data_IF_404281614140
#
_entry.id   IF_404281614140
#
_cell.length_a   1.000
_cell.length_b   1.000
_cell.length_c   1.000
_cell.angle_alpha   90.00
_cell.angle_beta   90.00
_cell.angle_gamma   90.00
#
_symmetry.space_group_name_H-M   'P 1'
#
loop_
_entity.id
_entity.type
_entity.pdbx_description
1 polymer ?
2 non-polymer ?
#
# COMPACT_ATOMS: atom_id res chain seq x y z
N UNK A 1 1.97 -17.91 -5.95
CA UNK A 1 3.25 -17.83 -6.66
C UNK A 1 3.86 -16.44 -6.49
N UNK A 2 3.01 -15.43 -6.44
CA UNK A 2 3.47 -14.08 -6.17
C UNK A 2 3.59 -13.90 -4.66
N UNK A 3 4.56 -13.15 -4.24
CA UNK A 3 4.83 -12.92 -2.85
C UNK A 3 3.79 -11.98 -2.21
N UNK A 4 2.93 -12.57 -1.37
CA UNK A 4 1.92 -11.83 -0.63
C UNK A 4 2.59 -10.76 0.21
N UNK A 5 2.10 -9.54 0.12
CA UNK A 5 2.70 -8.40 0.82
C UNK A 5 2.76 -8.63 2.31
N UNK A 6 3.94 -8.49 2.84
CA UNK A 6 4.17 -8.57 4.25
C UNK A 6 4.10 -7.16 4.83
N UNK A 7 4.47 -7.02 6.08
CA UNK A 7 4.51 -5.75 6.72
C UNK A 7 5.64 -4.90 6.14
N UNK A 8 6.83 -5.48 6.06
CA UNK A 8 7.99 -4.78 5.51
C UNK A 8 7.79 -4.44 4.06
N UNK A 9 7.17 -5.35 3.31
CA UNK A 9 7.02 -5.11 1.88
C UNK A 9 5.99 -4.02 1.62
N UNK A 10 4.91 -4.02 2.40
CA UNK A 10 3.90 -2.97 2.28
C UNK A 10 4.49 -1.62 2.69
N UNK A 11 5.36 -1.66 3.69
CA UNK A 11 6.04 -0.47 4.17
C UNK A 11 6.91 0.11 3.04
N UNK A 12 7.54 -0.78 2.28
CA UNK A 12 8.35 -0.40 1.11
C UNK A 12 7.52 0.40 0.12
N UNK A 13 6.31 -0.08 -0.13
CA UNK A 13 5.38 0.57 -1.04
C UNK A 13 5.01 1.96 -0.57
N UNK A 14 4.73 2.09 0.73
CA UNK A 14 4.37 3.38 1.33
C UNK A 14 5.56 4.36 1.36
N UNK A 15 6.74 3.84 1.18
CA UNK A 15 7.91 4.70 1.07
C UNK A 15 8.03 5.17 -0.38
N UNK A 16 7.97 4.22 -1.31
CA UNK A 16 8.10 4.50 -2.74
C UNK A 16 7.11 5.53 -3.26
N UNK A 17 5.94 5.58 -2.67
CA UNK A 17 4.94 6.54 -3.07
C UNK A 17 5.30 8.01 -2.76
N UNK A 18 6.22 8.21 -1.84
CA UNK A 18 6.66 9.57 -1.53
C UNK A 18 8.13 9.77 -1.90
N UNK A 19 8.89 8.70 -1.84
CA UNK A 19 10.30 8.76 -2.12
C UNK A 19 11.04 8.71 -0.82
N UNK A 20 11.01 9.82 -0.14
CA UNK A 20 11.53 9.93 1.19
C UNK A 20 10.34 9.87 2.10
N UNK A 21 10.48 9.30 3.25
CA UNK A 21 9.36 9.21 4.16
C UNK A 21 9.86 9.40 5.60
N UNK A 22 10.18 10.63 5.93
CA UNK A 22 10.65 11.00 7.26
C UNK A 22 9.48 11.48 8.08
N UNK A 23 9.63 11.41 9.39
CA UNK A 23 8.57 11.86 10.28
C UNK A 23 7.54 10.79 10.50
N UNK A 24 7.15 10.20 9.42
CA UNK A 24 6.23 9.12 9.39
C UNK A 24 6.91 7.86 9.92
N UNK A 25 6.68 7.53 11.17
CA UNK A 25 7.21 6.30 11.71
C UNK A 25 6.31 5.19 11.20
N UNK A 26 6.80 4.52 10.22
CA UNK A 26 6.02 3.58 9.48
C UNK A 26 6.45 2.16 9.82
N UNK A 27 7.68 2.02 10.24
CA UNK A 27 8.18 0.72 10.58
C UNK A 27 7.95 0.41 12.06
N UNK A 28 6.72 0.05 12.38
CA UNK A 28 6.37 -0.28 13.73
C UNK A 28 4.89 -0.48 13.92
N UNK A 29 4.33 -1.43 13.15
CA UNK A 29 2.90 -1.79 13.18
C UNK A 29 2.04 -0.62 12.66
N UNK A 30 1.84 -0.63 11.37
CA UNK A 30 1.22 0.51 10.70
C UNK A 30 -0.06 0.12 9.96
N UNK A 31 -0.66 -0.97 10.31
CA UNK A 31 -1.79 -1.47 9.56
C UNK A 31 -3.08 -0.74 9.89
N UNK A 32 -3.22 -0.30 11.12
CA UNK A 32 -4.46 0.37 11.53
C UNK A 32 -4.29 1.84 11.82
N UNK A 33 -3.16 2.39 11.42
CA UNK A 33 -2.97 3.81 11.54
C UNK A 33 -3.70 4.53 10.42
N UNK A 34 -3.90 5.79 10.57
CA UNK A 34 -4.62 6.55 9.60
C UNK A 34 -3.69 7.33 8.71
N UNK A 35 -4.04 7.39 7.43
CA UNK A 35 -3.23 8.06 6.44
C UNK A 35 -3.14 9.54 6.71
N UNK A 36 -4.19 10.07 7.31
CA UNK A 36 -4.24 11.47 7.69
C UNK A 36 -3.06 11.83 8.60
N UNK A 37 -2.78 10.94 9.54
CA UNK A 37 -1.74 11.17 10.54
C UNK A 37 -0.35 11.04 9.94
N UNK A 38 -0.22 10.16 8.98
CA UNK A 38 1.08 9.95 8.36
C UNK A 38 1.28 10.86 7.16
N UNK A 39 0.40 11.85 7.06
CA UNK A 39 0.45 12.83 6.01
C UNK A 39 0.37 12.21 4.66
N UNK A 40 -0.55 11.30 4.49
CA UNK A 40 -0.70 10.63 3.24
C UNK A 40 -2.01 10.94 2.59
N UNK A 41 -1.92 11.40 1.38
CA UNK A 41 -3.06 11.67 0.56
C UNK A 41 -3.46 10.40 -0.12
N UNK A 42 -4.73 10.25 -0.34
CA UNK A 42 -5.25 9.10 -1.01
C UNK A 42 -4.82 9.09 -2.49
N UNK A 43 -4.58 10.28 -3.03
CA UNK A 43 -3.98 10.44 -4.33
C UNK A 43 -2.58 9.82 -4.36
N UNK A 44 -1.88 9.91 -3.24
CA UNK A 44 -0.55 9.35 -3.13
C UNK A 44 -0.64 7.85 -2.89
N UNK A 45 -1.78 7.40 -2.40
CA UNK A 45 -2.03 5.98 -2.21
C UNK A 45 -2.20 5.28 -3.54
N UNK A 46 -2.59 6.04 -4.55
CA UNK A 46 -2.71 5.51 -5.90
C UNK A 46 -1.32 5.26 -6.44
N UNK A 47 -0.36 6.06 -5.96
CA UNK A 47 1.05 5.90 -6.30
C UNK A 47 1.57 4.63 -5.63
N UNK A 48 1.20 4.45 -4.36
CA UNK A 48 1.51 3.26 -3.58
C UNK A 48 1.03 2.02 -4.36
N UNK A 49 -0.25 2.06 -4.74
CA UNK A 49 -0.87 1.00 -5.52
C UNK A 49 -0.14 0.76 -6.83
N UNK A 50 0.09 1.84 -7.58
CA UNK A 50 0.77 1.78 -8.88
C UNK A 50 2.14 1.11 -8.80
N UNK A 51 2.90 1.46 -7.75
CA UNK A 51 4.21 0.87 -7.51
C UNK A 51 4.10 -0.63 -7.44
N UNK A 52 3.13 -1.09 -6.68
CA UNK A 52 2.89 -2.49 -6.50
C UNK A 52 2.26 -3.14 -7.73
N UNK A 53 1.46 -2.40 -8.49
CA UNK A 53 0.89 -2.90 -9.73
C UNK A 53 1.98 -3.25 -10.71
N UNK A 54 2.82 -2.29 -11.02
CA UNK A 54 3.89 -2.45 -11.98
C UNK A 54 4.94 -3.48 -11.49
N UNK A 55 4.99 -3.68 -10.20
CA UNK A 55 5.94 -4.60 -9.59
C UNK A 55 5.38 -6.04 -9.57
N UNK A 56 4.19 -6.21 -9.04
CA UNK A 56 3.60 -7.54 -8.88
C UNK A 56 2.78 -8.01 -10.08
N UNK A 57 2.32 -7.09 -10.88
CA UNK A 57 1.52 -7.46 -12.03
C UNK A 57 0.05 -7.53 -11.70
N UNK A 58 -0.37 -6.68 -10.78
CA UNK A 58 -1.76 -6.62 -10.36
C UNK A 58 -2.46 -5.43 -10.98
N UNK A 59 -3.74 -5.34 -10.74
CA UNK A 59 -4.52 -4.27 -11.30
C UNK A 59 -5.31 -3.61 -10.18
N UNK A 60 -4.94 -2.42 -9.83
CA UNK A 60 -5.59 -1.70 -8.76
C UNK A 60 -6.15 -0.37 -9.29
N UNK A 61 -7.47 -0.25 -9.36
CA UNK A 61 -8.11 0.99 -9.76
C UNK A 61 -7.81 2.12 -8.75
N UNK A 62 -7.55 3.28 -9.29
CA UNK A 62 -7.18 4.46 -8.50
C UNK A 62 -8.30 4.88 -7.54
N UNK A 63 -9.54 4.61 -7.94
CA UNK A 63 -10.74 4.89 -7.12
C UNK A 63 -10.70 4.09 -5.81
N UNK A 64 -10.11 2.93 -5.89
CA UNK A 64 -9.99 2.00 -4.78
C UNK A 64 -8.90 2.45 -3.84
N UNK A 65 -7.74 2.76 -4.41
CA UNK A 65 -6.57 3.16 -3.64
C UNK A 65 -6.86 4.39 -2.79
N UNK A 66 -7.71 5.28 -3.29
CA UNK A 66 -8.06 6.46 -2.54
C UNK A 66 -9.22 6.23 -1.56
N UNK A 67 -9.74 5.02 -1.55
CA UNK A 67 -10.89 4.67 -0.73
C UNK A 67 -10.45 3.97 0.56
N UNK A 68 -9.23 3.48 0.59
CA UNK A 68 -8.74 2.73 1.77
C UNK A 68 -8.54 3.65 2.99
N UNK A 69 -9.18 3.29 4.09
CA UNK A 69 -9.09 4.06 5.34
C UNK A 69 -7.80 3.79 6.07
N UNK A 70 -7.43 2.52 6.11
CA UNK A 70 -6.24 2.08 6.79
C UNK A 70 -5.38 1.24 5.84
N UNK A 71 -4.05 1.16 6.07
CA UNK A 71 -3.13 0.33 5.28
C UNK A 71 -3.51 -1.15 5.35
N UNK A 72 -4.26 -1.53 6.39
CA UNK A 72 -4.81 -2.89 6.54
C UNK A 72 -5.63 -3.26 5.30
N UNK A 73 -6.47 -2.33 4.90
CA UNK A 73 -7.38 -2.51 3.77
C UNK A 73 -6.58 -2.58 2.47
N UNK A 74 -5.56 -1.73 2.39
CA UNK A 74 -4.66 -1.65 1.24
C UNK A 74 -3.92 -3.00 1.11
N UNK A 75 -3.43 -3.49 2.25
CA UNK A 75 -2.72 -4.77 2.34
C UNK A 75 -3.60 -5.92 1.86
N UNK A 76 -4.80 -6.03 2.47
CA UNK A 76 -5.74 -7.11 2.17
C UNK A 76 -6.16 -7.10 0.71
N UNK A 77 -6.30 -5.91 0.16
CA UNK A 77 -6.66 -5.71 -1.24
C UNK A 77 -5.69 -6.43 -2.14
N UNK A 78 -4.43 -6.13 -1.93
CA UNK A 78 -3.41 -6.67 -2.78
C UNK A 78 -3.11 -8.13 -2.43
N UNK A 79 -3.28 -8.52 -1.17
CA UNK A 79 -3.09 -9.93 -0.80
C UNK A 79 -4.15 -10.78 -1.47
N UNK A 80 -5.35 -10.25 -1.52
CA UNK A 80 -6.43 -10.92 -2.21
C UNK A 80 -6.16 -10.97 -3.68
N UNK A 81 -5.79 -9.81 -4.23
CA UNK A 81 -5.46 -9.69 -5.65
C UNK A 81 -4.39 -10.69 -6.06
N UNK A 82 -3.32 -10.78 -5.27
CA UNK A 82 -2.20 -11.70 -5.54
C UNK A 82 -2.65 -13.16 -5.49
N UNK A 83 -3.58 -13.47 -4.61
CA UNK A 83 -4.05 -14.83 -4.45
C UNK A 83 -4.86 -15.29 -5.67
N UNK A 84 -5.44 -14.34 -6.38
CA UNK A 84 -6.13 -14.67 -7.62
C UNK A 84 -5.33 -14.19 -8.83
N UNK A 85 -4.07 -13.86 -8.63
CA UNK A 85 -3.23 -13.38 -9.72
C UNK A 85 -2.17 -14.39 -10.10
N UNK A 86 -1.39 -14.82 -9.14
CA UNK A 86 -0.32 -15.75 -9.38
C UNK A 86 -0.08 -16.60 -8.16
#
# INVERSE_FOLDING_TARGET
MATLLTTDDLRRALVESAGETDGTDLSGDFLDLRFEDIGYDSLALMETAARLESRYGVSIPDDVAGRVDTPRELLDLINGALAEAA
#
